data_IF_666155805985
#
_entry.id   IF_666155805985
#
_cell.length_a   1.000
_cell.length_b   1.000
_cell.length_c   1.000
_cell.angle_alpha   90.00
_cell.angle_beta   90.00
_cell.angle_gamma   90.00
#
_symmetry.space_group_name_H-M   'P 1'
#
loop_
_entity.id
_entity.type
_entity.pdbx_description
1 polymer ?
#
# COMPACT_ATOMS: atom_id res chain seq x y z
N UNK A 1 -43.17 31.40 44.41
CA UNK A 1 -42.63 31.92 43.28
C UNK A 1 -41.42 31.89 43.02
N UNK A 2 -40.51 30.78 42.87
CA UNK A 2 -38.75 30.82 43.23
C UNK A 2 -38.23 30.05 41.85
N UNK A 3 -38.43 30.78 40.65
CA UNK A 3 -37.39 29.76 39.56
C UNK A 3 -35.88 29.85 39.81
N UNK A 4 -35.49 28.70 39.58
CA UNK A 4 -34.42 28.40 39.49
C UNK A 4 -33.64 29.44 38.65
N UNK A 5 -32.20 29.51 38.41
CA UNK A 5 -30.92 30.46 37.91
C UNK A 5 -30.17 29.33 37.65
N UNK A 6 -30.09 28.33 37.52
CA UNK A 6 -28.96 27.10 37.62
C UNK A 6 -28.27 26.75 36.78
N UNK A 7 -28.65 26.48 35.41
CA UNK A 7 -29.17 25.08 34.38
C UNK A 7 -27.78 25.56 32.98
N UNK A 8 -27.37 26.93 33.09
CA UNK A 8 -26.23 27.23 31.64
C UNK A 8 -24.82 26.90 32.08
N UNK A 9 -24.11 26.88 33.12
CA UNK A 9 -22.68 25.86 33.28
C UNK A 9 -22.40 25.23 33.31
N UNK A 10 -23.25 23.87 33.22
CA UNK A 10 -23.05 22.57 32.87
C UNK A 10 -23.16 21.88 31.40
N UNK A 11 -23.37 23.04 30.32
CA UNK A 11 -23.07 22.60 29.07
C UNK A 11 -21.73 23.22 28.51
N UNK A 12 -20.95 23.71 28.83
CA UNK A 12 -19.29 24.48 28.76
C UNK A 12 -19.15 22.99 28.76
N UNK A 13 -19.05 22.30 29.31
CA UNK A 13 -18.08 20.84 29.73
C UNK A 13 -18.10 19.64 28.34
N UNK A 14 -19.09 20.09 27.76
CA UNK A 14 -19.46 18.78 26.56
C UNK A 14 -18.83 19.08 25.04
N UNK A 15 -18.21 20.60 25.26
CA UNK A 15 -18.18 21.01 23.21
C UNK A 15 -16.59 20.70 23.09
N UNK A 16 -16.40 20.14 23.61
CA UNK A 16 -14.58 19.99 23.83
C UNK A 16 -14.03 18.14 23.26
N UNK A 17 -14.75 17.49 23.21
CA UNK A 17 -14.57 16.48 22.64
C UNK A 17 -14.18 17.11 21.34
N UNK A 18 -14.04 17.69 20.86
CA UNK A 18 -13.30 17.99 19.50
C UNK A 18 -12.94 16.43 18.87
N UNK A 19 -13.81 15.89 17.94
CA UNK A 19 -13.80 14.91 17.24
C UNK A 19 -12.79 14.79 16.57
N UNK A 20 -11.17 14.54 16.42
CA UNK A 20 -10.33 14.73 15.56
C UNK A 20 -10.66 14.03 14.24
N UNK A 21 -10.78 15.01 13.03
CA UNK A 21 -11.19 14.15 12.40
C UNK A 21 -9.86 12.94 11.85
N UNK A 22 -10.80 11.94 11.18
CA UNK A 22 -9.85 10.39 11.41
C UNK A 22 -8.79 10.61 10.61
N UNK A 23 -7.12 10.11 10.76
CA UNK A 23 -6.11 10.55 9.93
C UNK A 23 -6.23 9.57 8.71
N UNK A 24 -5.82 9.79 7.89
CA UNK A 24 -5.49 8.82 6.57
C UNK A 24 -4.52 8.44 6.90
N UNK A 25 -4.36 6.50 6.25
CA UNK A 25 -3.30 6.10 6.13
C UNK A 25 -2.43 6.94 5.84
N UNK A 26 -1.29 7.27 6.58
CA UNK A 26 -0.04 7.80 5.96
C UNK A 26 0.68 7.09 4.92
N UNK A 27 1.37 7.44 3.64
CA UNK A 27 2.03 6.55 2.72
C UNK A 27 3.31 6.14 4.17
N UNK A 28 2.90 4.73 3.65
CA UNK A 28 4.25 3.98 4.54
C UNK A 28 3.81 3.79 5.55
N UNK A 29 2.83 3.74 6.15
CA UNK A 29 2.68 2.93 7.44
C UNK A 29 2.73 1.30 7.70
N UNK A 30 2.55 0.71 6.67
CA UNK A 30 2.27 -0.58 6.70
C UNK A 30 3.31 -1.62 6.39
N UNK A 31 4.18 -2.38 7.26
CA UNK A 31 5.30 -2.96 7.26
C UNK A 31 4.95 -4.50 6.75
N UNK A 32 3.66 -5.09 7.08
CA UNK A 32 3.38 -6.35 6.43
C UNK A 32 1.94 -6.71 5.76
N UNK A 33 1.89 -7.26 5.18
CA UNK A 33 0.22 -7.28 4.27
C UNK A 33 -0.58 -9.00 4.25
N UNK A 34 -1.16 -8.96 5.20
CA UNK A 34 -1.39 -10.75 5.14
C UNK A 34 -2.75 -10.64 4.08
N UNK A 35 -3.03 -11.44 2.94
CA UNK A 35 -4.01 -11.66 2.19
C UNK A 35 -4.35 -12.99 2.21
N UNK A 36 -5.63 -13.03 1.95
CA UNK A 36 -6.58 -14.14 1.36
C UNK A 36 -7.21 -14.60 0.29
N UNK A 37 -7.13 -15.41 -0.26
CA UNK A 37 -7.71 -15.90 -1.57
C UNK A 37 -6.87 -15.50 -3.19
N UNK A 38 -5.58 -15.81 -2.33
CA UNK A 38 -4.97 -15.29 -3.80
C UNK A 38 -4.47 -16.93 -4.30
N UNK A 39 -4.90 -17.76 -3.34
CA UNK A 39 -4.81 -19.38 -4.25
C UNK A 39 -6.31 -19.90 -3.84
N UNK A 40 -7.25 -19.75 -4.64
CA UNK A 40 -8.56 -20.35 -5.11
C UNK A 40 -8.10 -21.96 -4.90
N UNK A 41 -8.91 -22.73 -3.86
CA UNK A 41 -8.80 -24.35 -3.69
C UNK A 41 -10.26 -24.60 -4.75
N UNK A 42 -10.43 -25.49 -5.56
CA UNK A 42 -11.33 -26.49 -6.21
C UNK A 42 -12.66 -26.46 -5.00
N UNK A 43 -12.05 -26.87 -3.67
CA UNK A 43 -13.19 -27.74 -2.60
C UNK A 43 -13.59 -25.96 -1.98
N UNK A 44 -12.54 -25.25 -2.12
CA UNK A 44 -13.29 -23.73 -1.34
C UNK A 44 -12.60 -22.86 -2.08
N UNK A 45 -13.08 -21.67 -2.66
CA UNK A 45 -12.20 -20.53 -3.33
C UNK A 45 -11.67 -19.36 -2.18
N UNK A 46 -11.76 -19.73 -0.93
CA UNK A 46 -11.27 -18.85 0.18
C UNK A 46 -10.14 -19.69 1.15
N UNK A 47 -10.03 -21.15 0.59
CA UNK A 47 -9.30 -21.51 1.06
C UNK A 47 -7.99 -21.37 -0.08
N UNK A 48 -6.88 -20.80 0.91
CA UNK A 48 -6.02 -20.06 0.59
C UNK A 48 -5.23 -19.16 1.00
N UNK A 49 -5.07 -18.85 2.20
CA UNK A 49 -4.67 -17.85 2.74
C UNK A 49 -3.04 -17.63 2.36
N UNK A 50 -2.63 -16.40 1.99
CA UNK A 50 -0.93 -16.01 1.66
C UNK A 50 -0.95 -14.53 2.33
N UNK A 51 0.11 -15.34 3.78
CA UNK A 51 0.62 -14.17 4.68
C UNK A 51 1.83 -13.61 4.09
N UNK A 52 1.83 -12.97 3.11
CA UNK A 52 3.02 -12.21 2.44
C UNK A 52 3.97 -10.58 3.52
N UNK A 53 5.15 -11.44 4.07
CA UNK A 53 5.44 -10.05 4.83
C UNK A 53 5.82 -9.67 3.82
N UNK A 54 5.51 -7.95 3.45
CA UNK A 54 6.33 -7.41 2.70
C UNK A 54 7.15 -6.17 3.16
N UNK A 55 8.77 -6.86 4.00
CA UNK A 55 9.84 -6.32 3.92
C UNK A 55 10.47 -4.89 2.32
N UNK A 56 10.39 -3.77 3.17
CA UNK A 56 10.83 -2.83 1.52
C UNK A 56 12.67 -3.69 1.30
N UNK A 57 13.07 -4.15 0.33
CA UNK A 57 13.84 -4.88 -0.09
C UNK A 57 14.18 -3.39 -1.39
N UNK A 58 16.01 -2.96 -0.96
CA UNK A 58 16.63 -2.58 -2.14
C UNK A 58 16.46 -3.48 -3.21
N UNK A 59 15.93 -2.71 -4.11
CA UNK A 59 15.53 -3.44 -5.82
C UNK A 59 17.49 -3.49 -6.75
N UNK A 60 17.86 -4.83 -6.61
CA UNK A 60 19.14 -5.06 -7.06
C UNK A 60 19.26 -4.36 -8.46
N UNK A 61 20.66 -3.60 -8.68
CA UNK A 61 20.58 -2.53 -9.78
C UNK A 61 20.65 -3.82 -10.91
N UNK A 62 20.89 -4.49 -11.52
CA UNK A 62 20.78 -5.57 -12.43
C UNK A 62 19.47 -5.98 -12.76
N UNK A 63 18.54 -5.89 -12.49
CA UNK A 63 16.84 -5.47 -12.69
C UNK A 63 16.26 -4.44 -13.19
N UNK A 64 17.06 -3.21 -13.20
CA UNK A 64 16.37 -2.25 -13.75
C UNK A 64 17.27 -1.43 -14.61
N UNK A 65 18.54 -2.08 -14.78
CA UNK A 65 19.27 -1.25 -16.24
C UNK A 65 18.87 -1.76 -17.37
N UNK A 66 18.29 -0.87 -18.10
CA UNK A 66 17.86 -0.50 -19.60
C UNK A 66 19.17 -0.70 -20.49
N UNK A 67 18.59 -1.96 -21.46
CA UNK A 67 19.32 -1.79 -22.26
C UNK A 67 19.57 -0.96 -23.09
N UNK A 68 19.87 0.09 -23.66
CA UNK A 68 19.69 1.23 -24.92
C UNK A 68 20.32 1.03 -25.95
N UNK A 69 19.64 0.13 -27.23
CA UNK A 69 20.39 0.36 -28.38
C UNK A 69 21.00 1.38 -29.35
N UNK A 70 21.86 1.65 -29.47
CA UNK A 70 22.25 2.79 -30.06
C UNK A 70 21.78 2.58 -31.45
N UNK A 71 20.83 3.28 -31.96
CA UNK A 71 20.59 3.72 -33.01
C UNK A 71 21.52 3.24 -34.55
N UNK A 72 22.74 3.82 -34.33
CA UNK A 72 23.82 3.77 -35.86
C UNK A 72 24.53 2.56 -35.29
N UNK A 73 24.35 1.64 -34.14
CA UNK A 73 25.08 0.35 -33.86
C UNK A 73 24.24 -0.93 -33.84
N UNK A 74 25.00 -2.00 -33.57
CA UNK A 74 24.53 -3.72 -33.17
C UNK A 74 24.78 -3.62 -32.18
N UNK A 75 25.81 -2.60 -31.02
CA UNK A 75 25.80 -3.01 -29.46
C UNK A 75 24.96 -2.67 -28.81
N UNK A 76 24.53 -3.43 -27.44
CA UNK A 76 23.87 -3.14 -26.32
C UNK A 76 24.52 -2.34 -25.39
N UNK A 77 24.43 -1.82 -25.28
CA UNK A 77 25.21 -0.70 -23.60
C UNK A 77 24.18 -1.06 -22.33
N UNK A 78 24.74 -1.46 -21.48
CA UNK A 78 24.05 -1.01 -20.11
C UNK A 78 24.25 0.57 -19.61
N UNK A 79 22.95 0.99 -19.19
CA UNK A 79 23.16 2.46 -18.88
C UNK A 79 23.51 2.37 -17.25
N UNK A 80 24.34 2.87 -16.34
CA UNK A 80 24.46 3.07 -15.22
C UNK A 80 23.13 4.11 -14.28
N UNK A 81 22.21 3.55 -13.91
CA UNK A 81 21.00 4.38 -13.02
C UNK A 81 21.96 5.14 -12.64
N UNK A 82 20.95 6.52 -11.88
CA UNK A 82 21.43 7.51 -11.21
C UNK A 82 21.53 7.03 -9.91
N UNK A 83 22.15 7.04 -8.64
CA UNK A 83 21.94 7.05 -7.28
C UNK A 83 20.71 7.34 -6.87
N UNK A 84 19.94 6.11 -6.39
CA UNK A 84 18.56 6.18 -5.29
C UNK A 84 19.11 7.69 -4.37
N UNK A 85 18.13 8.21 -4.54
CA UNK A 85 17.58 9.37 -3.33
C UNK A 85 17.35 8.48 -1.84
N UNK A 86 18.30 8.64 -0.76
CA UNK A 86 17.05 8.48 0.44
C UNK A 86 16.03 8.73 0.34
N UNK A 87 15.14 7.42 0.90
CA UNK A 87 14.07 7.92 1.28
C UNK A 87 13.40 8.80 2.06
N UNK A 88 12.91 9.98 1.77
CA UNK A 88 11.97 11.03 3.12
C UNK A 88 11.32 10.59 3.90
N UNK A 89 10.37 9.82 3.72
CA UNK A 89 9.16 9.16 4.10
C UNK A 89 9.80 8.43 5.57
N UNK A 90 8.35 8.86 6.50
CA UNK A 90 9.03 7.81 7.80
C UNK A 90 9.28 6.71 7.39
N UNK A 91 10.04 6.17 8.87
CA UNK A 91 10.73 4.73 8.93
C UNK A 91 8.78 4.08 9.23
N UNK A 92 9.08 2.87 8.20
CA UNK A 92 7.60 2.33 7.86
C UNK A 92 6.87 1.94 9.16
N UNK A 93 5.93 1.81 10.09
CA UNK A 93 5.46 1.89 11.27
C UNK A 93 5.29 0.36 11.52
N UNK A 94 4.72 -0.35 12.57
CA UNK A 94 4.57 -1.58 13.25
C UNK A 94 3.10 -1.76 12.95
N UNK A 95 2.59 -1.13 11.71
CA UNK A 95 1.11 -1.04 11.08
C UNK A 95 0.99 -2.60 10.20
N UNK A 96 0.46 -3.57 10.50
CA UNK A 96 -0.05 -4.59 9.59
C UNK A 96 -1.62 -5.05 9.03
N UNK A 97 -1.82 -5.17 7.96
CA UNK A 97 -2.75 -5.23 6.68
C UNK A 97 -3.31 -6.30 6.67
N UNK A 98 -4.41 -6.64 7.27
CA UNK A 98 -5.09 -7.66 6.72
C UNK A 98 -6.03 -7.35 5.92
N UNK A 99 -6.03 -8.22 4.74
CA UNK A 99 -7.02 -8.00 3.57
C UNK A 99 -7.38 -9.47 3.38
N UNK A 100 -8.86 -9.23 2.30
CA UNK A 100 -9.20 -10.43 1.48
C UNK A 100 -9.14 -10.44 0.16
N UNK A 101 -9.17 -10.64 -0.63
CA UNK A 101 -9.35 -10.61 -2.76
C UNK A 101 -10.80 -10.15 -2.65
N UNK A 102 -11.37 -8.84 -3.39
CA UNK A 102 -12.15 -9.32 -3.78
C UNK A 102 -12.57 -9.16 -5.28
N UNK A 103 -13.44 -8.15 -6.25
CA UNK A 103 -13.48 -8.71 -7.36
C UNK A 103 -11.95 -8.23 -8.13
N UNK A 104 -12.25 -9.30 -9.39
CA UNK A 104 -11.45 -9.15 -10.28
C UNK A 104 -11.86 -7.43 -11.23
N UNK A 105 -10.65 -6.76 -10.76
CA UNK A 105 -11.20 -5.37 -11.60
C UNK A 105 -10.16 -5.05 -13.27
N UNK A 106 -9.34 -6.53 -13.36
CA UNK A 106 -8.59 -5.87 -14.55
C UNK A 106 -7.77 -6.99 -14.96
N UNK A 107 -6.81 -6.95 -15.70
CA UNK A 107 -6.19 -7.37 -16.26
C UNK A 107 -4.85 -6.45 -17.45
N UNK A 108 -3.76 -6.79 -17.49
CA UNK A 108 -2.83 -5.96 -18.20
C UNK A 108 -1.56 -7.46 -18.68
N UNK A 109 -0.91 -6.65 -19.50
CA UNK A 109 0.40 -7.11 -20.36
C UNK A 109 0.89 -8.53 -19.39
N UNK A 110 1.31 -7.25 -18.19
CA UNK A 110 2.09 -8.45 -16.75
C UNK A 110 1.54 -8.77 -15.50
N UNK A 111 -0.16 -8.30 -15.60
CA UNK A 111 -0.43 -8.57 -13.85
C UNK A 111 -1.89 -8.60 -14.31
N UNK A 112 -2.75 -9.09 -12.81
CA UNK A 112 -4.09 -8.95 -12.81
C UNK A 112 -4.34 -8.47 -11.92
N UNK A 113 -5.53 -7.04 -11.78
CA UNK A 113 -5.94 -6.17 -10.66
C UNK A 113 -7.02 -6.85 -9.69
N UNK A 114 -6.61 -6.77 -8.75
CA UNK A 114 -8.49 -7.11 -8.00
C UNK A 114 -8.46 -6.35 -6.81
N UNK A 115 -9.83 -6.03 -6.29
CA UNK A 115 -10.06 -5.12 -5.49
C UNK A 115 -9.83 -5.91 -3.91
N UNK A 116 -9.52 -5.27 -3.02
CA UNK A 116 -9.19 -6.04 -1.35
C UNK A 116 -10.36 -5.25 -0.28
N UNK A 117 -11.22 -6.22 -0.02
CA UNK A 117 -12.12 -6.18 0.53
C UNK A 117 -11.74 -6.72 2.24
N UNK A 118 -12.61 -6.63 3.41
CA UNK A 118 -12.30 -7.07 4.57
C UNK A 118 -11.44 -6.54 5.01
N UNK A 119 -10.41 -5.23 4.97
CA UNK A 119 -9.60 -4.79 5.12
C UNK A 119 -9.24 -4.02 6.59
N UNK A 120 -8.46 -4.79 7.73
CA UNK A 120 -8.21 -4.66 9.04
C UNK A 120 -6.88 -4.19 8.90
N UNK A 121 -6.41 -2.83 9.70
CA UNK A 121 -5.21 -2.56 10.14
C UNK A 121 -5.21 -2.69 11.68
N UNK A 122 -3.89 -3.36 11.93
CA UNK A 122 -3.41 -3.60 13.28
C UNK A 122 -2.22 -3.09 13.44
N UNK A 123 -1.55 -2.19 14.79
CA UNK A 123 -0.88 -1.45 14.79
C UNK A 123 -0.68 -0.21 14.69
N UNK A 124 -2.01 0.66 14.44
CA UNK A 124 -2.15 1.65 13.93
C UNK A 124 -3.39 2.38 15.10
N UNK A 125 -3.44 3.83 14.74
CA UNK A 125 -4.38 4.29 15.88
C UNK A 125 -6.04 3.53 14.98
N UNK A 126 -7.09 3.53 15.98
CA UNK A 126 -8.07 2.86 15.85
C UNK A 126 -8.82 3.89 14.71
N UNK A 127 -8.72 4.84 14.75
CA UNK A 127 -9.10 6.40 14.24
C UNK A 127 -8.14 6.55 12.45
N UNK A 128 -7.10 5.76 12.13
CA UNK A 128 -6.74 5.58 11.20
C UNK A 128 -7.76 5.00 10.13
N UNK A 129 -8.18 5.69 8.91
CA UNK A 129 -8.94 5.45 7.59
C UNK A 129 -8.28 4.94 6.45
N UNK A 130 -8.95 3.57 6.05
CA UNK A 130 -7.99 2.90 5.27
C UNK A 130 -8.90 3.12 3.88
N UNK A 131 -8.51 3.66 2.81
CA UNK A 131 -8.72 3.92 2.27
C UNK A 131 -8.96 2.43 1.13
N UNK A 132 -10.05 2.40 -0.07
CA UNK A 132 -10.03 1.53 -1.30
C UNK A 132 -8.93 1.06 -1.42
N UNK A 133 -8.25 -0.18 -1.44
CA UNK A 133 -7.24 -0.50 -1.79
C UNK A 133 -7.10 -1.71 -2.98
N UNK A 134 -6.16 -1.69 -3.66
CA UNK A 134 -6.25 -2.74 -4.80
C UNK A 134 -4.61 -3.94 -4.54
N UNK A 135 -5.26 -5.00 -5.30
CA UNK A 135 -3.70 -5.36 -5.02
C UNK A 135 -3.09 -5.95 -6.53
N UNK A 136 -2.22 -5.51 -7.09
CA UNK A 136 -1.92 -5.87 -8.75
C UNK A 136 -0.45 -7.24 -8.16
N UNK A 137 -1.29 -8.03 -9.01
CA UNK A 137 -0.62 -9.82 -8.67
C UNK A 137 0.08 -9.89 -10.48
N UNK A 138 1.16 -9.81 -10.07
CA UNK A 138 2.22 -10.13 -11.21
C UNK A 138 2.19 -11.51 -11.87
N UNK A 139 2.03 -12.05 -13.40
CA UNK A 139 1.93 -12.92 -13.83
C UNK A 139 3.54 -13.82 -13.65
N UNK A 140 3.68 -15.23 -13.71
CA UNK A 140 4.75 -15.51 -13.45
C UNK A 140 5.88 -15.30 -13.86
N UNK A 141 5.74 -15.04 -15.31
CA UNK A 141 7.02 -14.69 -16.59
C UNK A 141 7.14 -13.26 -16.40
N UNK A 142 6.39 -12.04 -15.47
CA UNK A 142 6.39 -11.10 -15.45
C UNK A 142 6.38 -10.32 -14.23
N UNK A 143 7.07 -11.17 -13.41
CA UNK A 143 7.45 -10.32 -11.93
C UNK A 143 8.22 -9.62 -11.98
N UNK A 144 9.30 -9.63 -12.72
CA UNK A 144 10.19 -8.22 -12.53
C UNK A 144 9.52 -7.31 -13.74
N UNK A 145 8.82 -7.17 -14.47
CA UNK A 145 7.79 -5.99 -14.44
C UNK A 145 7.50 -5.38 -13.43
N UNK A 146 7.08 -6.05 -12.73
CA UNK A 146 6.21 -5.41 -11.55
C UNK A 146 7.27 -5.14 -10.69
N UNK A 147 8.45 -5.55 -10.51
CA UNK A 147 9.56 -5.27 -9.61
C UNK A 147 9.90 -4.02 -10.23
N UNK A 148 9.86 -3.91 -11.53
CA UNK A 148 10.72 -2.43 -12.19
C UNK A 148 9.36 -1.39 -11.53
N UNK A 149 8.40 -1.54 -12.23
CA UNK A 149 7.06 -0.67 -11.70
C UNK A 149 6.84 -0.29 -10.09
N UNK A 150 7.25 -0.91 -9.46
CA UNK A 150 7.38 -0.93 -7.84
C UNK A 150 8.35 0.02 -7.84
N UNK A 151 9.84 0.02 -8.38
CA UNK A 151 10.81 0.47 -8.15
C UNK A 151 10.74 2.37 -8.76
N UNK A 152 9.54 2.28 -9.98
CA UNK A 152 9.43 3.69 -10.22
C UNK A 152 8.52 4.08 -9.49
N UNK A 153 7.33 3.94 -8.81
CA UNK A 153 6.58 4.77 -7.78
C UNK A 153 7.30 5.13 -6.38
N UNK A 154 8.65 4.18 -6.26
CA UNK A 154 9.13 4.92 -5.11
C UNK A 154 10.23 5.73 -5.72
N UNK A 155 10.52 5.89 -6.69
CA UNK A 155 11.29 6.88 -7.18
C UNK A 155 10.69 8.08 -7.55
N UNK A 156 9.14 8.34 -7.59
CA UNK A 156 7.92 9.09 -7.73
C UNK A 156 7.35 9.51 -6.53
N UNK A 157 7.98 9.24 -5.14
CA UNK A 157 7.50 9.50 -3.88
C UNK A 157 7.33 11.07 -3.88
N UNK A 158 8.56 12.00 -4.64
CA UNK A 158 8.08 13.43 -4.28
C UNK A 158 6.84 14.03 -5.12
N UNK A 159 6.04 13.22 -5.72
CA UNK A 159 4.77 13.79 -6.47
C UNK A 159 3.40 12.81 -5.80
N UNK A 160 4.05 12.05 -4.80
CA UNK A 160 2.81 11.20 -4.13
C UNK A 160 2.28 12.17 -2.86
#
# INVERSE_FOLDING_TARGET
MLWEHDSWRRLEGAYLAYLQPPLPLLLNAIAAVALTGLFPSSKDPRSGSLTARFQRRDVPPDLIRFMYRNPCGTELFLIDMPERRPFQLPPTEDAYLRASLGDYLGHGHSSIVFDLIDAQLSGASSETIIPPLVVKAARINRVISLVREAWFYDEMECLQ
#
